data_IF_478876816179
#
_entry.id   IF_478876816179
#
_cell.length_a   1.000
_cell.length_b   1.000
_cell.length_c   1.000
_cell.angle_alpha   90.00
_cell.angle_beta   90.00
_cell.angle_gamma   90.00
#
_symmetry.space_group_name_H-M   'P 1'
#
loop_
_entity.id
_entity.type
_entity.pdbx_description
1 polymer ?
#
# COMPACT_ATOMS: atom_id res chain seq x y z
N UNK A 1 -23.01 2.64 -15.81
CA UNK A 1 -21.87 2.96 -15.48
C UNK A 1 -21.13 3.09 -13.91
N UNK A 2 -21.89 3.65 -13.27
CA UNK A 2 -21.16 3.28 -11.49
C UNK A 2 -21.02 2.01 -11.25
N UNK A 3 -22.05 0.58 -11.40
CA UNK A 3 -21.46 -0.68 -10.91
C UNK A 3 -20.52 -1.20 -11.91
N UNK A 4 -20.26 -0.30 -12.86
CA UNK A 4 -18.52 -1.30 -13.77
C UNK A 4 -17.29 -0.12 -12.86
N UNK A 5 -17.28 0.95 -12.47
CA UNK A 5 -16.54 1.31 -11.74
C UNK A 5 -15.89 1.29 -10.49
N UNK A 6 -17.02 0.54 -9.59
CA UNK A 6 -17.30 -0.36 -8.06
C UNK A 6 -16.56 -1.79 -8.80
N UNK A 7 -16.95 -2.08 -9.66
CA UNK A 7 -16.56 -4.03 -10.31
C UNK A 7 -14.99 -3.41 -10.72
N UNK A 8 -14.38 -2.71 -11.14
CA UNK A 8 -13.05 -1.82 -11.87
C UNK A 8 -12.16 -1.70 -10.08
N UNK A 9 -12.91 -0.83 -9.02
CA UNK A 9 -12.35 -0.31 -8.06
C UNK A 9 -11.67 -1.66 -7.29
N UNK A 10 -12.65 -2.96 -7.48
CA UNK A 10 -12.60 -4.14 -6.36
C UNK A 10 -11.23 -4.75 -7.27
N UNK A 11 -11.45 -4.83 -8.51
CA UNK A 11 -10.75 -6.10 -9.52
C UNK A 11 -8.89 -4.75 -8.75
N UNK A 12 -8.66 -3.55 -9.12
CA UNK A 12 -7.57 -2.96 -9.14
C UNK A 12 -7.12 -3.45 -7.09
N UNK A 13 -8.10 -3.39 -6.63
CA UNK A 13 -7.69 -3.84 -4.84
C UNK A 13 -7.68 -5.07 -5.01
N UNK A 14 -7.50 -6.10 -5.45
CA UNK A 14 -7.28 -7.43 -5.61
C UNK A 14 -5.47 -7.64 -6.19
N UNK A 15 -6.06 -6.68 -7.36
CA UNK A 15 -4.26 -7.28 -8.46
C UNK A 15 -3.46 -6.21 -7.91
N UNK A 16 -3.57 -5.10 -6.63
CA UNK A 16 -3.05 -4.21 -6.52
C UNK A 16 -1.36 -4.76 -5.43
N UNK A 17 -1.57 -5.74 -4.92
CA UNK A 17 -0.65 -6.83 -3.92
C UNK A 17 0.22 -7.55 -4.92
N UNK A 18 -0.26 -7.90 -6.28
CA UNK A 18 0.65 -8.83 -7.50
C UNK A 18 1.64 -8.04 -7.39
N UNK A 19 1.28 -6.90 -8.45
CA UNK A 19 1.19 -5.28 -8.96
C UNK A 19 2.19 -5.22 -8.61
N UNK A 20 2.45 -4.92 -7.20
CA UNK A 20 3.45 -3.78 -5.90
C UNK A 20 4.54 -4.84 -5.81
N UNK A 21 4.39 -6.04 -5.91
CA UNK A 21 5.65 -7.17 -6.05
C UNK A 21 5.95 -7.23 -7.24
N UNK A 22 5.42 -7.37 -8.29
CA UNK A 22 6.21 -7.30 -9.49
C UNK A 22 7.05 -5.90 -9.53
N UNK A 23 6.38 -4.68 -9.35
CA UNK A 23 7.00 -3.13 -9.34
C UNK A 23 8.17 -3.29 -8.74
N UNK A 24 8.05 -3.80 -7.53
CA UNK A 24 9.37 -3.88 -6.18
C UNK A 24 10.16 -4.50 -6.86
N UNK A 25 9.79 -5.82 -7.11
CA UNK A 25 10.61 -6.90 -7.59
C UNK A 25 11.48 -6.32 -9.37
N UNK A 26 10.78 -5.83 -10.04
CA UNK A 26 11.45 -5.06 -10.87
C UNK A 26 12.34 -4.02 -10.53
N UNK A 27 12.27 -3.11 -9.65
CA UNK A 27 12.77 -1.90 -8.99
C UNK A 27 14.26 -2.27 -8.39
N UNK A 28 14.18 -3.40 -7.05
CA UNK A 28 14.93 -3.53 -5.77
C UNK A 28 15.95 -4.38 -6.18
N UNK A 29 15.92 -5.31 -7.48
CA UNK A 29 16.89 -6.51 -7.68
C UNK A 29 16.93 -7.49 -6.63
N UNK A 30 16.64 -7.42 -5.24
CA UNK A 30 16.32 -8.04 -4.26
C UNK A 30 15.10 -8.83 -3.61
N UNK A 31 15.02 -10.00 -3.47
CA UNK A 31 14.18 -10.59 -3.32
C UNK A 31 14.42 -11.13 -2.13
N UNK A 32 13.36 -10.98 -0.92
CA UNK A 32 13.56 -11.71 0.27
C UNK A 32 12.31 -12.66 0.38
N UNK A 33 12.18 -13.95 -0.26
CA UNK A 33 11.14 -14.96 0.08
C UNK A 33 10.75 -15.25 1.33
N UNK A 34 11.23 -14.70 2.37
CA UNK A 34 10.93 -15.36 3.86
C UNK A 34 10.03 -14.46 4.67
N UNK A 35 9.35 -13.46 3.94
CA UNK A 35 8.51 -12.53 4.46
C UNK A 35 7.16 -11.94 3.57
N UNK A 36 7.19 -13.04 2.57
CA UNK A 36 6.46 -12.48 0.73
C UNK A 36 4.74 -12.42 1.99
N UNK A 37 4.41 -13.41 2.58
CA UNK A 37 2.84 -13.49 2.41
C UNK A 37 2.56 -12.43 3.81
N UNK A 38 2.87 -12.29 4.50
CA UNK A 38 3.05 -11.34 6.03
C UNK A 38 3.04 -9.80 5.66
N UNK A 39 3.98 -9.55 4.57
CA UNK A 39 3.68 -8.53 4.03
C UNK A 39 2.90 -8.14 2.79
N UNK A 40 2.72 -8.85 2.37
CA UNK A 40 1.53 -8.73 1.27
C UNK A 40 0.07 -8.32 2.07
N UNK A 41 -0.19 -9.46 3.17
CA UNK A 41 -1.11 -8.95 3.86
C UNK A 41 -1.10 -8.02 5.04
N UNK A 42 0.04 -7.32 5.21
CA UNK A 42 0.16 -5.38 5.68
C UNK A 42 -0.50 -4.96 4.50
N UNK A 43 -0.05 -5.03 3.63
CA UNK A 43 -0.10 -4.01 2.26
C UNK A 43 -1.75 -4.09 2.03
N UNK A 44 -2.61 -5.31 1.94
CA UNK A 44 -3.60 -5.48 1.81
C UNK A 44 -4.35 -4.41 2.76
N UNK A 45 -4.35 -5.09 4.33
CA UNK A 45 -4.69 -4.31 5.20
C UNK A 45 -4.67 -2.45 5.11
N UNK A 46 -3.77 -2.15 5.01
CA UNK A 46 -3.35 -0.70 4.89
C UNK A 46 -4.10 0.14 3.56
N UNK A 47 -4.14 -0.63 2.69
CA UNK A 47 -4.79 -0.46 1.59
C UNK A 47 -6.35 -0.32 1.72
N UNK A 48 -6.58 -1.13 2.28
CA UNK A 48 -8.30 -1.27 2.43
C UNK A 48 -8.51 -0.26 3.85
N UNK A 49 -7.59 -0.05 5.05
CA UNK A 49 -8.14 1.23 5.53
C UNK A 49 -7.73 2.70 5.19
N UNK A 50 -6.78 2.85 3.78
CA UNK A 50 -6.81 3.84 2.89
C UNK A 50 -8.31 4.22 2.65
N UNK A 51 -8.86 3.33 1.96
CA UNK A 51 -10.07 3.42 1.18
C UNK A 51 -11.05 3.77 1.97
N UNK A 52 -11.35 3.22 3.16
CA UNK A 52 -12.18 3.85 4.51
C UNK A 52 -11.71 5.26 4.52
N UNK A 53 -10.67 5.32 5.19
CA UNK A 53 -10.62 7.06 5.57
C UNK A 53 -10.62 8.07 4.14
N UNK A 54 -10.34 7.41 2.58
CA UNK A 54 -11.13 8.46 1.77
C UNK A 54 -12.56 8.73 1.52
N UNK A 55 -13.10 7.36 1.68
CA UNK A 55 -14.88 7.18 1.31
C UNK A 55 -15.27 8.10 2.55
N UNK A 56 -14.66 8.23 3.82
CA UNK A 56 -15.20 8.99 5.03
C UNK A 56 -14.36 10.43 4.97
N UNK A 57 -13.59 10.90 4.16
CA UNK A 57 -12.58 12.59 4.13
C UNK A 57 -12.31 12.53 5.51
N UNK A 58 -11.39 11.43 5.64
CA UNK A 58 -10.89 11.42 6.94
C UNK A 58 -9.09 11.26 6.92
N UNK A 59 -8.50 12.38 6.13
CA UNK A 59 -7.08 12.29 5.64
C UNK A 59 -6.40 12.79 6.87
N UNK A 60 -6.63 13.16 7.94
CA UNK A 60 -5.61 13.57 8.77
C UNK A 60 -5.54 12.23 10.12
N UNK A 61 -6.52 11.24 10.03
CA UNK A 61 -6.52 9.75 10.86
C UNK A 61 -5.98 9.39 9.79
N UNK A 62 -5.42 9.09 8.08
CA UNK A 62 -5.23 8.19 7.45
C UNK A 62 -3.18 9.02 7.30
N UNK A 63 -3.53 9.90 7.35
CA UNK A 63 -1.94 10.49 7.72
C UNK A 63 -1.15 10.06 8.88
N UNK A 64 -1.93 9.92 10.23
CA UNK A 64 -1.51 9.69 11.29
C UNK A 64 -1.50 8.14 11.60
N UNK A 65 -1.67 7.24 10.88
CA UNK A 65 -1.48 5.95 11.04
C UNK A 65 0.01 5.71 9.99
N UNK A 66 -0.08 6.13 8.92
CA UNK A 66 0.88 6.32 7.63
C UNK A 66 2.19 6.62 8.74
N UNK A 67 2.14 7.77 9.42
CA UNK A 67 3.11 8.00 10.09
C UNK A 67 3.45 7.00 10.98
N UNK A 68 2.32 6.83 11.92
CA UNK A 68 2.83 5.85 12.91
C UNK A 68 3.68 4.21 12.50
N UNK A 69 3.37 4.08 11.23
CA UNK A 69 3.73 2.89 10.49
C UNK A 69 5.17 3.34 10.43
N UNK A 70 5.43 4.46 10.15
CA UNK A 70 6.83 4.94 9.79
C UNK A 70 8.33 5.01 10.60
N UNK A 71 7.44 5.29 11.43
CA UNK A 71 7.58 5.69 12.87
C UNK A 71 8.67 4.01 13.29
N UNK A 72 7.58 3.11 13.61
CA UNK A 72 7.83 1.40 13.85
C UNK A 72 9.08 0.76 13.39
N UNK A 73 9.08 0.87 12.30
CA UNK A 73 9.80 0.50 11.19
C UNK A 73 11.63 0.62 11.12
N UNK A 74 12.03 2.42 11.79
CA UNK A 74 13.34 2.07 11.80
C UNK A 74 14.19 0.93 12.58
N UNK A 75 14.82 0.19 11.94
CA UNK A 75 15.84 -1.10 12.33
C UNK A 75 17.18 -0.01 13.37
N UNK A 76 17.44 -1.06 14.50
CA UNK A 76 18.92 -0.84 15.27
C UNK A 76 20.01 -0.17 14.25
N UNK A 77 20.05 0.23 13.53
CA UNK A 77 21.26 0.53 12.41
C UNK A 77 22.53 -0.67 13.19
N UNK A 78 23.08 -1.64 12.51
CA UNK A 78 24.09 -2.01 12.51
C UNK A 78 25.06 -2.79 11.42
N UNK A 79 24.71 -2.89 10.37
CA UNK A 79 25.12 -3.67 9.15
C UNK A 79 24.24 -3.09 8.09
N UNK A 80 24.66 -3.29 7.07
CA UNK A 80 24.78 -2.49 5.54
C UNK A 80 23.61 -2.98 4.78
N UNK A 81 23.14 -4.52 5.38
CA UNK A 81 22.07 -5.26 4.67
C UNK A 81 20.87 -4.86 5.21
N UNK A 82 20.67 -4.36 6.54
CA UNK A 82 19.87 -3.98 6.82
C UNK A 82 19.14 -1.95 6.31
N UNK A 83 19.90 -1.75 6.05
CA UNK A 83 20.11 -0.43 5.19
C UNK A 83 19.43 -0.58 4.13
N UNK A 84 19.30 -1.87 3.21
CA UNK A 84 18.94 -1.67 1.95
C UNK A 84 17.36 -2.43 2.47
N UNK A 85 17.04 -3.38 2.97
CA UNK A 85 15.88 -3.61 3.37
C UNK A 85 14.68 -2.58 4.54
N UNK A 86 15.43 -1.55 4.86
CA UNK A 86 14.97 -0.36 5.40
C UNK A 86 14.53 0.40 4.63
N UNK A 87 15.17 0.57 2.98
CA UNK A 87 14.53 1.05 1.99
C UNK A 87 13.43 0.68 0.89
N UNK A 88 13.98 -1.06 0.78
CA UNK A 88 12.97 -1.45 -0.12
C UNK A 88 11.62 -1.43 0.67
N UNK A 89 11.41 -2.15 1.99
CA UNK A 89 10.14 -1.74 2.26
C UNK A 89 9.28 -0.27 2.59
N UNK A 90 10.19 0.73 2.66
CA UNK A 90 9.84 1.78 2.53
C UNK A 90 9.22 2.35 0.78
N UNK A 91 9.85 1.69 -0.19
CA UNK A 91 9.76 2.40 -1.74
C UNK A 91 8.07 1.32 -1.70
N UNK A 92 8.15 0.45 -1.19
CA UNK A 92 6.90 -0.88 -1.02
C UNK A 92 5.70 0.20 -0.07
N UNK A 93 5.82 0.91 1.29
CA UNK A 93 4.89 1.69 1.51
C UNK A 93 4.14 2.77 1.00
N UNK A 94 5.25 3.58 0.28
CA UNK A 94 4.94 5.14 -0.65
C UNK A 94 4.07 4.24 -1.54
N UNK A 95 4.81 3.21 -2.26
CA UNK A 95 3.70 3.03 -3.53
C UNK A 95 2.60 2.52 -3.10
N UNK A 96 2.35 1.77 -2.23
CA UNK A 96 1.03 0.96 -1.78
C UNK A 96 0.16 2.43 -1.45
N UNK A 97 0.44 3.25 -0.57
CA UNK A 97 -0.18 4.43 -0.43
C UNK A 97 -0.67 5.01 -1.39
N UNK A 98 -0.20 5.39 -2.32
CA UNK A 98 -0.71 6.11 -3.18
C UNK A 98 -1.65 5.09 -4.47
N UNK A 99 -1.41 4.07 -4.46
CA UNK A 99 -2.60 2.71 -5.14
C UNK A 99 -3.51 2.67 -4.40
N UNK A 100 -3.84 3.07 -3.19
CA UNK A 100 -4.84 2.68 -1.90
C UNK A 100 -5.57 4.06 -2.27
N UNK A 101 -4.94 5.51 -2.15
CA UNK A 101 -5.44 6.48 -2.55
C UNK A 101 -6.46 6.58 -3.58
N UNK A 102 -5.55 6.13 -4.97
CA UNK A 102 -6.13 6.20 -6.38
C UNK A 102 -7.28 5.32 -6.18
N UNK A 103 -6.89 4.31 -5.45
CA UNK A 103 -8.36 3.27 -5.66
C UNK A 103 -9.82 3.78 -4.73
N UNK A 104 -9.69 4.44 -3.56
CA UNK A 104 -10.32 5.35 -2.48
C UNK A 104 -11.01 6.20 -3.72
N UNK A 105 -10.57 7.27 -4.16
CA UNK A 105 -10.98 8.41 -5.08
C UNK A 105 -11.73 7.75 -6.11
N UNK A 106 -11.34 6.66 -6.99
CA UNK A 106 -11.97 6.24 -7.95
C UNK A 106 -13.55 5.57 -7.42
N UNK A 107 -13.21 5.08 -5.82
CA UNK A 107 -14.55 4.44 -5.65
C UNK A 107 -15.72 5.62 -4.83
N UNK A 108 -15.22 6.86 -4.42
CA UNK A 108 -15.57 8.11 -4.23
C UNK A 108 -16.09 8.37 -5.55
N UNK A 109 -15.49 8.05 -6.64
CA UNK A 109 -15.74 8.60 -7.47
C UNK A 109 -17.36 8.35 -8.45
N UNK A 110 -16.97 7.05 -8.29
CA UNK A 110 -18.12 6.18 -8.67
C UNK A 110 -19.73 5.77 -7.69
N UNK A 111 -19.63 6.29 -6.69
CA UNK A 111 -20.33 6.66 -5.64
C UNK A 111 -21.17 7.92 -5.61
N UNK A 112 -20.37 8.55 -6.30
CA UNK A 112 -20.57 10.00 -6.38
C UNK A 112 -22.12 10.17 -7.81
N UNK A 113 -21.70 9.16 -8.70
CA UNK A 113 -22.09 9.13 -10.36
C UNK A 113 -23.30 8.17 -10.45
#
# INVERSE_FOLDING_TARGET
>A
MKMLLIILSILLYASSGYILRALLGFLSGMRHTRTDFIGLTIGYSERFLIIIFVLFEQYTAMGLIIAAKSILRFPSASDDEGHKESEYVLVGTMLSLVIGILNGLLFMYALAL
#
